data_IF_594085659508
#
_entry.id   IF_594085659508
#
_cell.length_a   1.000
_cell.length_b   1.000
_cell.length_c   1.000
_cell.angle_alpha   90.00
_cell.angle_beta   90.00
_cell.angle_gamma   90.00
#
_symmetry.space_group_name_H-M   'P 1'
#
loop_
_entity.id
_entity.type
_entity.pdbx_description
1 polymer ?
#
# COMPACT_ATOMS: atom_id res chain seq x y z
N UNK A 1 -24.38 38.27 59.89
CA UNK A 1 -25.88 37.87 60.19
C UNK A 1 -25.58 36.49 59.47
N UNK A 2 -26.42 35.46 59.76
CA UNK A 2 -26.73 34.62 59.64
C UNK A 2 -26.03 33.37 59.38
N UNK A 3 -25.54 32.39 60.20
CA UNK A 3 -25.07 31.23 60.03
C UNK A 3 -26.30 30.10 59.69
N UNK A 4 -25.64 29.25 58.71
CA UNK A 4 -26.40 27.30 58.50
C UNK A 4 -25.56 26.72 58.33
N UNK A 5 -25.28 25.76 59.75
CA UNK A 5 -24.83 24.02 59.36
C UNK A 5 -25.83 23.87 60.33
N UNK A 6 -25.99 22.37 60.85
CA UNK A 6 -26.05 20.92 59.56
C UNK A 6 -26.73 20.50 59.85
N UNK A 7 -26.55 19.00 59.05
CA UNK A 7 -27.00 17.65 59.99
C UNK A 7 -26.41 16.80 58.94
N UNK A 8 -25.65 15.51 59.70
CA UNK A 8 -25.03 14.63 58.95
C UNK A 8 -26.54 13.70 59.75
N UNK A 9 -26.75 12.60 58.71
CA UNK A 9 -27.68 11.59 59.13
C UNK A 9 -27.84 10.19 58.38
N UNK A 10 -27.40 9.15 58.87
CA UNK A 10 -27.85 7.92 58.85
C UNK A 10 -27.52 7.41 57.30
N UNK A 11 -26.75 6.89 56.78
CA UNK A 11 -26.41 5.44 56.95
C UNK A 11 -27.38 4.51 56.22
N UNK A 12 -26.68 3.80 55.41
CA UNK A 12 -27.30 1.97 54.48
C UNK A 12 -26.04 2.07 54.16
N UNK A 13 -25.34 1.03 54.44
CA UNK A 13 -24.39 0.09 53.79
C UNK A 13 -25.10 -0.87 52.30
N UNK A 14 -24.98 -0.21 51.33
CA UNK A 14 -25.15 -1.28 50.61
C UNK A 14 -24.31 -1.30 50.07
N UNK A 15 -24.80 -3.63 50.44
CA UNK A 15 -24.12 -4.51 49.77
C UNK A 15 -24.30 -4.54 48.01
N UNK A 16 -23.09 -4.21 47.56
CA UNK A 16 -23.12 -4.39 45.96
C UNK A 16 -22.97 -5.73 45.67
N UNK A 17 -23.83 -6.37 45.82
CA UNK A 17 -23.91 -7.91 45.09
C UNK A 17 -22.89 -7.89 43.69
N UNK A 18 -22.43 -8.34 43.40
CA UNK A 18 -21.47 -8.54 41.87
C UNK A 18 -22.50 -9.66 41.54
N UNK A 19 -23.12 -9.52 41.17
CA UNK A 19 -24.20 -10.07 39.64
C UNK A 19 -22.78 -10.50 38.69
N UNK A 20 -22.12 -11.54 38.65
CA UNK A 20 -21.78 -11.97 37.51
C UNK A 20 -22.54 -12.43 36.39
N UNK A 21 -23.37 -11.51 35.57
CA UNK A 21 -23.37 -12.30 34.52
C UNK A 21 -22.26 -12.44 33.83
N UNK A 22 -23.08 -14.01 32.90
CA UNK A 22 -22.26 -14.39 32.02
C UNK A 22 -22.27 -13.53 30.41
N UNK A 23 -21.25 -12.22 30.56
CA UNK A 23 -21.28 -11.11 28.75
C UNK A 23 -21.33 -12.59 28.46
N UNK A 24 -22.80 -13.29 27.59
CA UNK A 24 -22.06 -13.75 26.16
C UNK A 24 -21.54 -12.31 25.73
N UNK A 25 -20.61 -12.17 25.24
CA UNK A 25 -20.28 -11.41 24.10
C UNK A 25 -20.29 -12.04 23.10
N UNK A 26 -21.50 -12.46 22.06
CA UNK A 26 -21.35 -12.22 21.36
C UNK A 26 -20.63 -11.55 20.05
N UNK A 27 -19.61 -11.93 20.35
CA UNK A 27 -18.80 -11.56 19.05
C UNK A 27 -18.83 -12.10 18.07
N UNK A 28 -20.21 -10.91 17.01
CA UNK A 28 -20.62 -11.82 15.55
C UNK A 28 -18.91 -11.25 15.15
N UNK A 29 -18.35 -12.75 14.88
CA UNK A 29 -17.42 -12.59 14.03
C UNK A 29 -18.45 -12.46 12.74
N UNK A 30 -18.49 -11.09 12.59
CA UNK A 30 -19.09 -11.43 11.13
C UNK A 30 -17.28 -11.17 10.42
N UNK A 31 -17.09 -12.43 9.64
CA UNK A 31 -16.29 -12.76 8.80
C UNK A 31 -17.00 -12.04 7.80
N UNK A 32 -16.12 -10.33 7.50
CA UNK A 32 -16.07 -10.09 6.41
C UNK A 32 -15.00 -10.61 5.47
N UNK A 33 -15.41 -12.30 5.10
CA UNK A 33 -15.07 -12.25 3.95
C UNK A 33 -14.65 -11.17 3.23
N UNK A 34 -13.20 -11.15 3.49
CA UNK A 34 -12.27 -10.21 2.53
C UNK A 34 -12.62 -10.22 1.18
N UNK A 35 -13.37 -9.74 0.52
CA UNK A 35 -13.35 -9.31 -1.11
C UNK A 35 -12.22 -8.72 -1.99
N UNK A 36 -11.06 -9.20 -0.91
CA UNK A 36 -9.40 -8.71 -1.32
C UNK A 36 -8.62 -9.59 -2.48
N UNK A 37 -9.48 -10.94 -2.77
CA UNK A 37 -8.39 -11.92 -3.31
C UNK A 37 -9.42 -11.70 -4.75
N UNK A 38 -10.65 -11.31 -5.14
CA UNK A 38 -11.48 -12.07 -6.49
C UNK A 38 -11.82 -11.14 -7.43
N UNK A 39 -11.87 -10.35 -6.79
CA UNK A 39 -12.51 -9.07 -7.85
C UNK A 39 -12.11 -7.90 -8.33
N UNK A 40 -12.66 -7.52 -9.72
CA UNK A 40 -12.59 -5.76 -10.18
C UNK A 40 -13.63 -5.02 -9.36
N UNK A 41 -13.10 -3.85 -8.84
CA UNK A 41 -14.05 -2.31 -8.09
C UNK A 41 -14.46 -2.14 -8.93
N UNK A 42 -15.62 -1.55 -9.04
CA UNK A 42 -16.36 -0.47 -9.75
C UNK A 42 -15.46 0.47 -9.63
N UNK A 43 -15.33 1.44 -10.79
CA UNK A 43 -15.03 3.08 -11.06
C UNK A 43 -15.13 3.86 -10.52
N UNK A 44 -16.73 3.80 -10.23
CA UNK A 44 -16.87 4.51 -8.12
C UNK A 44 -16.26 4.46 -7.03
N UNK A 45 -16.14 2.98 -6.68
CA UNK A 45 -15.48 3.15 -5.81
C UNK A 45 -14.16 3.48 -5.93
N UNK A 46 -13.26 3.13 -6.98
CA UNK A 46 -12.14 3.32 -7.19
C UNK A 46 -11.87 4.88 -7.22
N UNK A 47 -12.61 5.52 -7.50
CA UNK A 47 -12.41 7.24 -7.87
C UNK A 47 -12.52 7.34 -6.54
N UNK A 48 -13.57 7.19 -5.53
CA UNK A 48 -13.32 7.74 -4.49
C UNK A 48 -12.18 7.36 -3.52
N UNK A 49 -11.71 5.96 -3.43
CA UNK A 49 -10.50 5.55 -2.71
C UNK A 49 -9.61 6.90 -3.13
N UNK A 50 -9.22 7.00 -4.50
CA UNK A 50 -8.67 8.09 -5.01
C UNK A 50 -8.80 9.10 -4.48
N UNK A 51 -9.65 9.51 -4.62
CA UNK A 51 -9.74 11.12 -4.09
C UNK A 51 -9.56 11.21 -2.45
N UNK A 52 -9.55 10.21 -1.82
CA UNK A 52 -9.60 9.93 -0.14
C UNK A 52 -7.86 10.06 -0.29
N UNK A 53 -7.13 9.40 -1.20
CA UNK A 53 -5.83 9.16 -1.39
C UNK A 53 -4.71 10.24 -1.40
N UNK A 54 -5.65 11.24 -2.55
CA UNK A 54 -5.23 12.72 -2.65
C UNK A 54 -5.40 13.60 -1.63
N UNK A 55 -6.63 13.39 -1.09
CA UNK A 55 -6.82 14.55 0.36
C UNK A 55 -5.80 14.12 1.42
N UNK A 56 -5.62 12.32 1.84
CA UNK A 56 -5.29 12.31 3.03
C UNK A 56 -3.62 12.93 2.77
N UNK A 57 -2.76 12.61 1.16
CA UNK A 57 -1.59 13.22 1.15
C UNK A 57 -1.44 14.52 1.50
N UNK A 58 -2.72 15.38 0.90
CA UNK A 58 -2.66 17.22 0.66
C UNK A 58 -2.62 17.75 1.96
N UNK A 59 -3.54 16.30 3.32
CA UNK A 59 -4.08 16.91 5.03
C UNK A 59 -3.01 16.65 5.53
N UNK A 60 -2.06 15.14 5.73
CA UNK A 60 -1.47 14.42 6.58
C UNK A 60 0.22 14.82 6.01
N UNK A 61 0.79 14.64 4.91
CA UNK A 61 1.64 14.52 4.52
C UNK A 61 2.56 16.41 4.88
N UNK A 62 4.00 16.17 6.37
CA UNK A 62 4.36 17.25 6.50
C UNK A 62 5.06 17.98 4.97
N UNK A 63 5.67 17.53 4.04
CA UNK A 63 6.04 18.16 3.20
C UNK A 63 6.01 17.56 2.00
N UNK A 64 4.86 17.64 1.70
CA UNK A 64 3.87 16.67 0.22
C UNK A 64 4.78 17.34 -1.24
N UNK A 65 4.80 18.90 -1.12
CA UNK A 65 5.32 19.95 -2.17
C UNK A 65 7.17 19.95 -2.17
N UNK A 66 7.55 19.84 -1.32
CA UNK A 66 9.40 19.42 -1.27
C UNK A 66 10.52 19.10 -2.31
N UNK A 67 9.67 18.29 -2.95
CA UNK A 67 10.43 18.03 -3.97
C UNK A 67 9.55 17.56 -5.60
N UNK A 68 8.42 17.95 -5.73
CA UNK A 68 6.95 18.08 -6.86
C UNK A 68 6.19 19.58 -6.54
N UNK A 69 6.33 20.53 -7.47
CA UNK A 69 5.59 21.48 -7.10
C UNK A 69 4.02 21.28 -7.13
N UNK A 70 3.51 22.24 -6.45
CA UNK A 70 2.03 21.68 -6.43
C UNK A 70 1.21 21.88 -7.58
N UNK A 71 1.09 22.60 -9.00
CA UNK A 71 1.14 22.72 -9.68
C UNK A 71 1.36 21.08 -11.00
N UNK A 72 2.28 20.64 -10.46
CA UNK A 72 2.73 19.40 -10.95
C UNK A 72 1.98 18.20 -10.42
N UNK A 73 1.92 18.31 -9.22
CA UNK A 73 1.07 17.52 -8.87
C UNK A 73 0.17 17.41 -8.95
N UNK A 74 -0.92 18.71 -8.83
CA UNK A 74 -2.39 18.21 -9.27
C UNK A 74 -2.41 18.31 -11.12
N UNK A 75 -1.68 18.55 -11.94
CA UNK A 75 -1.78 17.55 -13.12
C UNK A 75 -1.44 16.34 -12.88
N UNK A 76 -0.68 15.57 -12.06
CA UNK A 76 -0.64 14.52 -12.39
C UNK A 76 -1.34 13.53 -11.67
N UNK A 77 -2.08 14.44 -9.99
CA UNK A 77 -3.41 13.73 -9.71
C UNK A 77 -4.63 13.56 -10.87
N UNK A 78 -4.71 14.17 -11.82
CA UNK A 78 -5.90 15.01 -12.52
C UNK A 78 -5.50 13.36 -13.95
N UNK A 79 -4.43 13.36 -14.07
CA UNK A 79 -3.70 13.26 -15.54
C UNK A 79 -4.29 11.29 -15.03
N UNK A 80 -3.72 10.70 -13.79
CA UNK A 80 -3.49 9.68 -12.89
C UNK A 80 -5.74 9.25 -12.72
N UNK A 81 -6.16 10.05 -12.40
CA UNK A 81 -7.42 9.99 -11.83
C UNK A 81 -8.43 9.30 -13.62
N UNK A 82 -7.96 10.35 -14.49
CA UNK A 82 -8.64 9.76 -15.71
C UNK A 82 -8.05 8.52 -16.20
N UNK A 83 -7.22 7.72 -15.83
CA UNK A 83 -6.95 6.47 -16.08
C UNK A 83 -8.02 5.65 -15.46
N UNK A 84 -8.56 6.17 -14.24
CA UNK A 84 -9.97 5.23 -13.58
C UNK A 84 -10.79 5.80 -14.58
N UNK A 85 -11.04 4.14 -15.61
CA UNK A 85 -12.50 4.77 -16.43
C UNK A 85 -12.75 3.26 -16.89
N UNK A 86 -12.44 2.15 -16.09
CA UNK A 86 -12.87 0.47 -16.12
C UNK A 86 -12.79 0.41 -15.03
N UNK A 87 -13.45 -1.38 -14.20
CA UNK A 87 -13.68 -1.68 -13.91
C UNK A 87 -12.00 -2.19 -13.16
N UNK A 88 -10.98 -1.90 -11.93
CA UNK A 88 -10.03 -2.51 -12.40
C UNK A 88 -9.70 -3.63 -10.74
N UNK A 89 -8.61 -4.80 -11.15
CA UNK A 89 -8.31 -5.05 -9.54
C UNK A 89 -7.15 -4.36 -8.84
N UNK A 90 -6.99 -4.86 -7.64
CA UNK A 90 -6.22 -3.86 -7.15
C UNK A 90 -4.87 -3.52 -6.99
N UNK A 91 -4.11 -4.85 -8.57
CA UNK A 91 -2.93 -4.76 -8.77
C UNK A 91 -2.96 -3.49 -9.81
N UNK A 92 -3.71 -3.44 -10.76
CA UNK A 92 -4.15 -2.36 -11.46
C UNK A 92 -4.25 -0.78 -11.21
N UNK A 93 -5.48 -0.58 -9.92
CA UNK A 93 -5.44 0.67 -9.04
C UNK A 93 -4.12 1.34 -8.53
N UNK A 94 -3.36 -0.11 -7.85
CA UNK A 94 -2.13 0.00 -7.10
C UNK A 94 -1.04 0.88 -8.06
N UNK A 95 -0.76 0.20 -9.55
CA UNK A 95 -0.28 0.67 -10.58
C UNK A 95 -0.39 2.01 -10.87
N UNK A 96 -1.57 2.34 -10.68
CA UNK A 96 -2.02 4.23 -10.79
C UNK A 96 -1.59 4.95 -9.65
N UNK A 97 -1.99 4.15 -9.03
CA UNK A 97 -1.04 5.38 -7.15
C UNK A 97 0.35 5.29 -7.19
N UNK A 98 0.84 3.99 -7.52
CA UNK A 98 2.85 4.00 -7.18
C UNK A 98 2.87 5.29 -7.93
N UNK A 99 2.99 5.93 -9.07
CA UNK A 99 4.23 6.58 -9.39
C UNK A 99 3.55 8.19 -8.82
N UNK A 100 2.29 8.31 -8.10
CA UNK A 100 2.18 9.68 -7.52
C UNK A 100 2.99 9.56 -6.49
N UNK A 101 3.08 8.63 -5.33
CA UNK A 101 3.87 8.29 -4.27
C UNK A 101 5.41 8.39 -4.30
N UNK A 102 6.10 8.14 -5.73
CA UNK A 102 7.18 8.12 -5.88
C UNK A 102 7.40 9.67 -6.26
N UNK A 103 6.87 10.34 -6.81
CA UNK A 103 6.99 11.58 -6.90
C UNK A 103 7.03 12.44 -5.97
N UNK A 104 6.59 12.26 -4.66
CA UNK A 104 6.47 12.83 -3.35
C UNK A 104 8.21 13.14 -2.47
N UNK A 105 8.96 11.84 -2.90
CA UNK A 105 10.53 12.10 -2.94
C UNK A 105 10.54 11.90 -1.23
N UNK A 106 9.97 11.10 -0.62
CA UNK A 106 9.82 10.60 0.07
C UNK A 106 10.02 9.19 0.95
N UNK A 107 11.13 8.61 1.47
CA UNK A 107 11.24 7.53 1.56
C UNK A 107 10.85 6.42 2.65
N UNK A 108 9.69 7.27 3.15
CA UNK A 108 9.23 6.98 3.94
C UNK A 108 7.31 6.93 3.99
N UNK A 109 7.03 7.36 2.85
CA UNK A 109 5.86 7.50 1.80
C UNK A 109 5.74 6.29 1.09
N UNK A 110 5.22 5.24 1.09
CA UNK A 110 5.09 4.21 1.05
C UNK A 110 3.51 3.64 0.22
N UNK A 111 2.92 2.69 -0.47
CA UNK A 111 1.47 2.26 -0.40
C UNK A 111 1.83 0.67 -0.89
N UNK A 112 0.95 0.16 0.00
CA UNK A 112 0.80 -1.35 0.48
C UNK A 112 -0.26 -1.91 0.31
N UNK A 113 0.21 -3.06 -0.50
CA UNK A 113 -1.58 -3.86 -1.23
C UNK A 113 -2.15 -4.79 0.49
N UNK A 114 -3.32 -5.13 0.21
CA UNK A 114 -3.77 -5.42 1.21
C UNK A 114 -2.78 -6.63 2.03
N UNK A 115 -3.23 -6.89 3.49
CA UNK A 115 -2.68 -8.15 3.97
C UNK A 115 -2.75 -9.16 3.53
N UNK A 116 -2.17 -9.86 2.69
CA UNK A 116 -2.04 -11.36 2.72
C UNK A 116 -2.34 -11.48 1.35
N UNK A 117 -2.51 -10.03 0.09
CA UNK A 117 -2.73 -10.33 -1.25
C UNK A 117 -2.34 -11.23 -2.02
N UNK A 118 -0.76 -11.08 -1.77
CA UNK A 118 0.28 -11.66 -2.68
C UNK A 118 0.31 -13.50 -2.24
N UNK A 119 -0.05 -13.48 -0.94
CA UNK A 119 0.00 -15.28 -0.50
C UNK A 119 -1.40 -15.84 -1.28
N UNK A 120 -2.34 -15.04 -1.53
CA UNK A 120 -3.73 -15.73 -1.58
C UNK A 120 -3.20 -15.41 -3.62
N UNK A 121 -1.93 -14.50 -4.05
CA UNK A 121 -2.38 -14.93 -5.62
C UNK A 121 -0.08 -14.47 -5.92
N UNK A 122 -0.27 -16.03 -6.01
CA UNK A 122 1.39 -15.62 -6.39
C UNK A 122 2.06 -15.81 -7.69
N UNK A 123 0.46 -16.17 -8.52
CA UNK A 123 0.76 -16.26 -9.91
C UNK A 123 0.75 -15.02 -10.59
N UNK A 124 0.51 -13.85 -9.64
CA UNK A 124 0.65 -12.62 -10.07
C UNK A 124 2.10 -11.86 -9.93
N UNK A 125 2.86 -12.51 -9.38
CA UNK A 125 4.00 -12.16 -9.08
C UNK A 125 5.20 -12.97 -9.77
N UNK A 126 6.18 -11.62 -10.17
CA UNK A 126 7.32 -12.19 -10.93
C UNK A 126 7.66 -13.47 -10.57
N UNK A 127 8.09 -14.66 -11.34
CA UNK A 127 8.35 -16.44 -11.37
C UNK A 127 9.68 -16.66 -10.63
N UNK A 128 11.02 -15.46 -10.73
CA UNK A 128 11.62 -15.82 -10.65
C UNK A 128 12.12 -14.35 -9.19
N UNK A 129 13.03 -15.00 -8.86
CA UNK A 129 13.93 -13.78 -7.92
C UNK A 129 15.31 -13.54 -8.91
N UNK A 130 14.81 -12.14 -8.72
CA UNK A 130 15.69 -11.36 -9.55
C UNK A 130 17.15 -10.10 -8.66
N UNK A 131 18.07 -9.35 -9.71
CA UNK A 131 18.69 -8.62 -8.82
C UNK A 131 19.17 -7.26 -10.27
N UNK A 132 18.35 -6.54 -9.75
CA UNK A 132 18.89 -5.72 -10.95
C UNK A 132 20.31 -4.55 -10.52
N UNK A 133 21.33 -4.37 -11.79
CA UNK A 133 22.54 -4.11 -11.28
C UNK A 133 22.73 -3.39 -12.52
N UNK A 134 23.26 -2.20 -12.70
CA UNK A 134 23.45 -1.28 -14.28
C UNK A 134 22.45 -1.37 -14.93
N UNK A 135 21.41 -1.04 -14.85
CA UNK A 135 20.27 -1.55 -15.60
C UNK A 135 19.90 -2.80 -16.08
N UNK A 136 20.70 -4.06 -16.07
CA UNK A 136 20.69 -5.17 -16.18
C UNK A 136 19.97 -5.92 -14.99
N UNK A 137 19.29 -6.59 -15.66
CA UNK A 137 18.46 -7.77 -14.50
C UNK A 137 19.02 -9.03 -14.93
N UNK A 138 19.64 -9.69 -13.60
CA UNK A 138 20.03 -11.11 -13.35
C UNK A 138 19.25 -11.97 -12.18
N UNK A 139 19.59 -13.15 -12.53
CA UNK A 139 18.41 -14.21 -11.92
C UNK A 139 19.15 -14.78 -10.99
N UNK A 140 18.89 -14.53 -9.53
CA UNK A 140 19.43 -14.87 -8.42
C UNK A 140 18.40 -16.32 -7.52
N UNK A 141 17.34 -16.36 -7.83
CA UNK A 141 16.90 -18.07 -7.60
C UNK A 141 15.55 -17.90 -8.58
N UNK A 142 14.59 -19.32 -8.73
CA UNK A 142 13.68 -19.50 -8.87
C UNK A 142 12.57 -19.74 -7.58
N UNK A 143 11.51 -19.16 -8.11
CA UNK A 143 10.26 -20.03 -7.10
C UNK A 143 9.63 -21.05 -7.51
N UNK A 144 10.07 -21.40 -8.72
CA UNK A 144 9.36 -22.56 -9.09
C UNK A 144 10.29 -23.77 -8.72
N UNK A 145 9.71 -24.76 -8.71
CA UNK A 145 9.82 -26.12 -8.39
C UNK A 145 11.16 -26.78 -9.66
N UNK A 146 10.55 -26.06 -11.07
CA UNK A 146 11.64 -26.49 -12.02
C UNK A 146 11.08 -25.27 -12.90
N UNK A 147 12.61 -24.89 -13.11
CA UNK A 147 12.91 -23.52 -13.67
C UNK A 147 14.01 -23.32 -14.86
N UNK A 148 13.95 -23.20 -16.58
CA UNK A 148 14.67 -23.63 -17.41
C UNK A 148 15.43 -22.73 -17.06
N UNK A 149 15.65 -21.64 -16.37
CA UNK A 149 16.56 -20.76 -16.23
C UNK A 149 17.62 -21.06 -15.31
N UNK A 150 18.95 -20.90 -15.49
CA UNK A 150 19.49 -21.11 -14.29
C UNK A 150 19.98 -19.34 -14.01
N UNK A 151 20.61 -19.58 -12.52
CA UNK A 151 21.39 -18.66 -11.69
C UNK A 151 22.31 -18.19 -12.23
N UNK A 152 22.51 -16.62 -12.51
CA UNK A 152 23.24 -16.04 -13.12
C UNK A 152 23.01 -15.78 -14.37
N UNK A 153 21.74 -16.11 -14.80
CA UNK A 153 21.40 -15.87 -16.26
C UNK A 153 20.69 -14.18 -16.40
N UNK A 154 21.10 -13.27 -17.43
CA UNK A 154 21.02 -12.40 -17.45
C UNK A 154 19.79 -12.38 -18.70
N UNK A 155 18.66 -11.48 -17.96
CA UNK A 155 17.13 -11.35 -18.74
C UNK A 155 17.55 -10.01 -19.44
N UNK A 156 17.17 -10.22 -21.22
CA UNK A 156 16.96 -9.56 -22.05
C UNK A 156 15.84 -9.07 -22.20
N UNK A 157 14.54 -9.59 -21.82
CA UNK A 157 13.78 -9.45 -22.11
C UNK A 157 12.41 -10.09 -21.66
N UNK A 158 11.63 -9.44 -21.30
CA UNK A 158 10.01 -10.14 -20.70
C UNK A 158 9.13 -9.36 -21.14
N UNK A 159 7.73 -10.88 -21.77
CA UNK A 159 6.92 -10.46 -22.35
C UNK A 159 7.19 -9.84 -23.99
N UNK A 160 8.26 -10.15 -24.31
CA UNK A 160 8.77 -9.01 -25.58
C UNK A 160 9.26 -8.00 -25.70
N UNK A 161 9.15 -7.11 -24.26
CA UNK A 161 9.84 -5.74 -24.03
C UNK A 161 11.47 -6.10 -23.53
N UNK A 162 11.84 -4.98 -23.62
CA UNK A 162 13.19 -4.79 -23.12
C UNK A 162 13.19 -5.05 -21.89
N UNK A 163 14.28 -5.75 -20.92
CA UNK A 163 14.27 -5.62 -19.75
C UNK A 163 14.51 -4.20 -19.24
N UNK A 164 15.81 -3.17 -19.74
CA UNK A 164 16.23 -2.39 -19.12
C UNK A 164 15.20 -1.10 -19.36
N UNK A 165 14.41 -1.18 -20.36
CA UNK A 165 13.50 -0.60 -20.11
C UNK A 165 12.43 -0.35 -19.02
N UNK A 166 12.22 -1.61 -18.73
CA UNK A 166 11.56 -1.79 -17.95
C UNK A 166 11.77 -1.96 -15.89
N UNK A 167 12.84 -2.18 -16.34
CA UNK A 167 13.76 -1.84 -15.10
C UNK A 167 13.56 -0.20 -15.01
N UNK A 168 13.94 0.82 -15.53
CA UNK A 168 13.95 2.26 -15.91
C UNK A 168 12.49 2.68 -15.83
N UNK A 169 11.72 2.39 -15.77
CA UNK A 169 10.38 2.33 -15.70
C UNK A 169 10.04 2.53 -14.60
N UNK A 170 10.06 1.35 -13.86
CA UNK A 170 10.43 0.76 -12.27
C UNK A 170 10.59 1.56 -11.39
N UNK A 171 11.75 2.25 -11.91
CA UNK A 171 12.33 2.91 -11.05
C UNK A 171 11.44 4.24 -11.00
N UNK A 172 11.44 4.58 -11.85
CA UNK A 172 10.33 5.87 -11.93
C UNK A 172 9.26 5.66 -10.59
N UNK A 173 8.82 4.56 -10.26
CA UNK A 173 7.66 4.11 -9.07
C UNK A 173 8.19 3.48 -7.81
N UNK A 174 9.43 3.69 -7.69
CA UNK A 174 10.16 3.90 -6.26
C UNK A 174 10.42 5.19 -5.91
N UNK A 175 9.92 5.18 -4.69
CA UNK A 175 9.58 5.95 -3.63
C UNK A 175 11.17 5.86 -3.00
N UNK A 176 11.48 7.28 -2.62
CA UNK A 176 13.08 7.30 -2.25
C UNK A 176 13.54 9.13 -1.56
N UNK A 177 14.06 8.88 -0.33
CA UNK A 177 14.53 10.23 0.47
C UNK A 177 14.98 10.96 -1.16
N UNK A 178 13.87 12.12 -1.38
CA UNK A 178 14.51 12.73 -3.01
C UNK A 178 14.56 11.63 -4.25
N UNK A 179 15.20 12.05 -4.69
CA UNK A 179 15.10 11.50 -6.26
C UNK A 179 16.28 10.30 -6.10
N UNK A 180 17.21 10.06 -5.07
CA UNK A 180 17.90 9.26 -4.95
C UNK A 180 18.36 8.15 -5.80
N UNK A 181 19.08 8.01 -6.58
CA UNK A 181 18.95 6.64 -7.82
C UNK A 181 19.41 5.24 -6.91
N UNK A 182 20.71 5.58 -6.39
CA UNK A 182 21.42 4.24 -5.33
C UNK A 182 20.11 3.56 -4.52
N UNK A 183 19.48 4.37 -3.79
CA UNK A 183 18.40 3.99 -3.10
C UNK A 183 17.10 3.58 -3.12
N UNK A 184 17.11 4.04 -5.06
CA UNK A 184 16.12 3.41 -5.73
C UNK A 184 15.97 2.36 -6.22
N UNK A 185 17.19 1.36 -6.71
CA UNK A 185 18.19 0.57 -7.57
C UNK A 185 18.18 -0.44 -6.21
N UNK A 186 18.30 0.06 -4.83
CA UNK A 186 18.42 -0.70 -3.80
C UNK A 186 17.28 -1.73 -3.47
N UNK A 187 16.33 -0.51 -3.61
CA UNK A 187 15.20 -1.09 -2.49
C UNK A 187 13.85 -1.34 -4.13
N UNK A 188 14.18 -1.18 -5.61
CA UNK A 188 14.08 -2.07 -6.45
C UNK A 188 14.13 -3.62 -6.44
N UNK A 189 15.72 -4.24 -6.17
CA UNK A 189 15.97 -5.23 -5.57
C UNK A 189 14.96 -5.95 -4.75
N UNK A 190 14.39 -5.45 -3.97
CA UNK A 190 13.56 -5.86 -2.78
C UNK A 190 12.12 -5.97 -3.09
N UNK A 191 11.62 -4.91 -3.81
CA UNK A 191 10.03 -5.27 -4.54
C UNK A 191 9.87 -5.39 -5.45
N UNK A 192 11.02 -5.89 -6.50
CA UNK A 192 10.59 -6.41 -7.84
C UNK A 192 9.59 -7.19 -8.09
N UNK A 193 9.32 -8.33 -7.58
CA UNK A 193 8.38 -9.26 -7.81
C UNK A 193 6.83 -8.56 -7.75
N UNK A 194 6.75 -7.32 -6.62
CA UNK A 194 5.65 -7.03 -7.19
C UNK A 194 4.88 -5.97 -7.85
N UNK A 195 6.00 -5.04 -7.98
CA UNK A 195 5.85 -3.76 -8.92
C UNK A 195 5.91 -4.66 -10.45
N UNK A 196 6.12 -5.62 -10.81
CA UNK A 196 6.06 -6.29 -12.39
C UNK A 196 4.74 -6.52 -12.30
#
# INVERSE_FOLDING_TARGET
MKNFLPILSAGLITLFTVLSYPACMNRSSGSQEDKAGQGKFTVDQLQADFRQFRQFLEESHPKLYQFTSRRTFDSLFEAHYQMIHHPMSTQEFYRILIPLVARVGCGHTSLWTPDGYWDKAPQRMFPLGVHALDGKLYVIHSYNQHCPVKKGSRIISVNGQNVETQVNEMLGNIWSDGFIMTKRCRRLNNVFPYLY
#
